data_IF_547765280385
#
_entry.id   IF_547765280385
#
_cell.length_a   1.000
_cell.length_b   1.000
_cell.length_c   1.000
_cell.angle_alpha   90.00
_cell.angle_beta   90.00
_cell.angle_gamma   90.00
#
_symmetry.space_group_name_H-M   'P 1'
#
loop_
_entity.id
_entity.type
_entity.pdbx_description
1 polymer ?
#
# COMPACT_ATOMS: atom_id res chain seq x y z
N UNK A 1 22.31 -37.54 -17.95
CA UNK A 1 20.78 -37.09 -17.28
C UNK A 1 21.17 -35.72 -16.44
N UNK A 2 20.47 -35.35 -17.98
CA UNK A 2 19.89 -33.48 -17.61
C UNK A 2 19.11 -33.13 -16.36
N UNK A 3 19.80 -33.09 -15.60
CA UNK A 3 18.72 -31.93 -14.31
C UNK A 3 17.89 -31.30 -14.67
N UNK A 4 16.59 -31.54 -14.89
CA UNK A 4 15.67 -31.23 -15.11
C UNK A 4 15.66 -29.15 -14.16
N UNK A 5 15.92 -28.51 -14.29
CA UNK A 5 16.03 -27.09 -13.73
C UNK A 5 14.58 -26.88 -13.18
N UNK A 6 14.06 -27.45 -11.96
CA UNK A 6 12.82 -26.80 -11.76
C UNK A 6 12.77 -25.72 -11.91
N UNK A 7 11.97 -25.10 -12.92
CA UNK A 7 11.74 -23.12 -12.73
C UNK A 7 11.10 -22.75 -11.33
N UNK A 8 12.05 -21.59 -11.33
CA UNK A 8 11.99 -21.18 -9.73
C UNK A 8 12.27 -19.99 -9.97
N UNK A 9 11.54 -18.93 -9.08
CA UNK A 9 12.02 -17.55 -9.18
C UNK A 9 13.06 -16.62 -9.02
N UNK A 10 13.04 -16.11 -9.78
CA UNK A 10 14.47 -15.35 -10.76
C UNK A 10 14.59 -14.26 -9.95
N UNK A 11 16.02 -14.10 -9.18
CA UNK A 11 16.55 -13.32 -8.75
C UNK A 11 16.99 -12.05 -9.36
N UNK A 12 16.10 -11.14 -10.14
CA UNK A 12 16.06 -10.73 -11.19
C UNK A 12 16.28 -9.19 -10.74
N UNK A 13 16.36 -8.66 -9.41
CA UNK A 13 16.00 -7.24 -8.66
C UNK A 13 17.10 -6.77 -7.76
N UNK A 14 18.04 -5.86 -8.52
CA UNK A 14 18.71 -4.91 -8.47
C UNK A 14 18.04 -4.38 -6.74
N UNK A 15 19.09 -3.09 -5.91
CA UNK A 15 19.09 -2.68 -5.16
C UNK A 15 18.46 -1.66 -5.65
N UNK A 16 18.41 -0.97 -6.93
CA UNK A 16 17.72 0.25 -7.30
C UNK A 16 16.40 -0.17 -7.51
N UNK A 17 16.13 -1.07 -8.03
CA UNK A 17 14.57 -1.76 -8.27
C UNK A 17 14.04 -1.89 -7.23
N UNK A 18 14.38 -2.38 -5.73
CA UNK A 18 14.38 -2.66 -4.85
C UNK A 18 13.56 -1.29 -3.91
N UNK A 19 14.65 -0.26 -4.00
CA UNK A 19 14.50 1.17 -3.54
C UNK A 19 13.38 2.10 -3.67
N UNK A 20 13.16 2.04 -5.36
CA UNK A 20 12.11 2.56 -5.85
C UNK A 20 10.74 2.00 -6.31
N UNK A 21 11.00 0.04 -5.92
CA UNK A 21 9.67 -0.31 -5.91
C UNK A 21 8.87 0.02 -4.29
N UNK A 22 9.91 0.55 -3.11
CA UNK A 22 9.74 0.18 -1.82
C UNK A 22 9.32 2.23 -1.79
N UNK A 23 9.86 2.87 -2.70
CA UNK A 23 9.24 4.59 -2.70
C UNK A 23 7.86 4.54 -3.55
N UNK A 24 7.63 3.73 -4.79
CA UNK A 24 6.49 3.96 -5.28
C UNK A 24 5.07 3.04 -4.81
N UNK A 25 5.93 2.32 -3.86
CA UNK A 25 4.48 1.38 -3.01
C UNK A 25 3.97 2.73 -2.46
N UNK A 26 5.03 3.33 -1.78
CA UNK A 26 4.54 4.12 -0.52
C UNK A 26 3.73 5.61 -1.18
N UNK A 27 3.77 5.77 -2.61
CA UNK A 27 3.06 7.06 -3.38
C UNK A 27 2.14 6.40 -4.40
N UNK A 28 0.66 6.00 -3.72
CA UNK A 28 -0.32 5.62 -3.83
C UNK A 28 -1.09 6.24 -4.43
N UNK A 29 -2.66 6.57 -4.69
CA UNK A 29 -4.05 6.78 -4.89
C UNK A 29 -4.01 7.86 -3.98
N UNK A 30 -4.16 7.12 -2.38
CA UNK A 30 -3.82 7.27 -1.01
C UNK A 30 -3.66 8.75 -0.52
N UNK A 31 -2.48 9.24 -1.45
CA UNK A 31 -1.73 10.29 -1.15
C UNK A 31 -2.52 11.57 -1.69
N UNK A 32 -2.69 11.17 -3.20
CA UNK A 32 -3.04 12.09 -4.12
C UNK A 32 -5.04 12.41 -4.48
N UNK A 33 -5.51 11.23 -4.20
CA UNK A 33 -6.98 11.37 -4.06
C UNK A 33 -7.38 11.54 -2.62
N UNK A 34 -6.93 10.04 -1.90
CA UNK A 34 -7.75 10.08 -0.64
C UNK A 34 -6.90 11.07 0.93
N UNK A 35 -6.05 11.95 0.35
CA UNK A 35 -5.71 13.12 1.27
C UNK A 35 -6.46 14.49 1.75
N UNK A 36 -7.40 14.68 0.49
CA UNK A 36 -8.55 15.33 0.60
C UNK A 36 -9.10 15.52 1.76
N UNK A 37 -9.75 13.86 1.09
CA UNK A 37 -10.78 13.28 2.55
C UNK A 37 -10.01 13.15 4.05
N UNK A 38 -8.78 12.78 4.01
CA UNK A 38 -7.82 13.01 5.41
C UNK A 38 -8.36 14.41 5.84
N UNK A 39 -7.66 15.51 5.24
CA UNK A 39 -8.14 17.00 5.83
C UNK A 39 -9.35 17.61 5.67
N UNK A 40 -10.17 16.90 5.38
CA UNK A 40 -11.59 17.01 5.39
C UNK A 40 -12.04 16.78 7.16
N UNK A 41 -11.68 15.63 7.18
CA UNK A 41 -12.07 15.01 8.32
C UNK A 41 -11.18 15.50 9.52
N UNK A 42 -9.91 15.81 9.63
CA UNK A 42 -9.52 16.26 10.14
C UNK A 42 -8.59 17.86 10.93
N UNK A 43 -9.15 18.44 9.38
CA UNK A 43 -8.10 19.34 9.54
C UNK A 43 -6.50 19.77 9.26
N UNK A 44 -6.44 20.68 9.55
CA UNK A 44 -5.16 20.98 9.67
C UNK A 44 -3.75 19.34 10.63
N UNK A 45 -4.36 19.56 11.79
CA UNK A 45 -4.65 17.86 12.66
C UNK A 45 -4.16 16.67 11.88
N UNK A 46 -4.71 16.75 10.69
CA UNK A 46 -4.21 15.27 10.07
C UNK A 46 -2.76 15.26 9.96
N UNK A 47 -1.93 16.26 9.93
CA UNK A 47 -0.35 16.01 9.62
C UNK A 47 0.20 15.50 11.36
N UNK A 48 -0.73 15.47 12.26
CA UNK A 48 -0.59 14.41 13.46
C UNK A 48 -0.68 12.86 13.48
N UNK A 49 -2.05 13.19 12.97
CA UNK A 49 -2.46 11.38 12.12
C UNK A 49 -1.08 10.91 11.11
N UNK A 50 -1.02 11.57 10.59
CA UNK A 50 0.10 11.09 9.20
C UNK A 50 1.50 10.42 9.96
N UNK A 51 2.11 11.98 11.04
CA UNK A 51 2.71 11.18 11.67
C UNK A 51 2.66 9.95 12.65
N UNK A 52 1.72 10.04 13.66
CA UNK A 52 1.52 8.85 14.49
C UNK A 52 1.52 7.32 13.51
N UNK A 53 0.44 7.53 12.45
CA UNK A 53 0.34 6.25 11.55
C UNK A 53 1.63 6.10 10.73
N UNK A 54 2.74 7.04 10.51
CA UNK A 54 3.93 6.53 9.95
C UNK A 54 4.98 6.32 10.95
N UNK A 55 5.23 6.10 11.64
CA UNK A 55 5.73 5.48 13.44
C UNK A 55 5.27 4.44 13.42
N UNK A 56 3.89 4.31 13.32
CA UNK A 56 3.31 2.95 13.86
C UNK A 56 4.09 1.82 12.58
N UNK A 57 3.71 2.64 10.90
CA UNK A 57 4.12 1.82 10.15
C UNK A 57 5.70 1.79 10.19
N UNK A 58 6.58 2.50 10.56
CA UNK A 58 7.75 2.24 10.35
C UNK A 58 8.16 1.11 11.42
N UNK A 59 7.58 0.48 12.60
CA UNK A 59 7.97 -0.13 13.57
C UNK A 59 7.06 -1.70 13.01
N UNK A 60 6.08 -2.03 12.22
CA UNK A 60 5.77 -2.76 11.62
C UNK A 60 6.66 -3.38 10.82
N UNK A 61 7.25 -1.91 9.88
CA UNK A 61 8.12 -2.49 8.39
C UNK A 61 9.64 -3.26 9.17
N UNK A 62 9.69 -2.60 10.40
CA UNK A 62 11.19 -2.93 11.24
C UNK A 62 10.80 -4.35 11.73
N UNK A 63 9.46 -4.43 11.95
CA UNK A 63 9.36 -6.59 12.68
C UNK A 63 9.61 -7.23 10.94
N UNK A 64 9.04 -6.64 10.03
CA UNK A 64 8.92 -7.58 8.95
C UNK A 64 10.21 -7.66 8.26
N UNK A 65 10.95 -6.48 8.45
CA UNK A 65 12.52 -6.64 7.71
C UNK A 65 13.76 -7.39 8.99
N UNK A 66 13.22 -7.12 10.12
CA UNK A 66 14.51 -8.48 10.98
C UNK A 66 14.03 -9.87 10.79
N UNK A 67 12.20 -9.81 10.49
CA UNK A 67 12.14 -11.29 10.28
C UNK A 67 12.37 -11.53 8.61
N UNK A 68 12.51 -10.69 7.67
CA UNK A 68 13.06 -11.02 6.07
C UNK A 68 14.54 -11.10 5.65
N UNK A 69 15.41 -10.38 6.47
CA UNK A 69 16.83 -10.29 6.57
C UNK A 69 17.20 -11.92 7.54
N UNK A 70 16.33 -11.96 8.58
CA UNK A 70 16.48 -13.77 8.89
C UNK A 70 16.23 -14.57 7.82
N UNK A 71 15.02 -14.86 7.06
CA UNK A 71 14.62 -15.79 6.69
C UNK A 71 13.49 -15.05 5.46
N UNK A 72 15.04 -15.00 4.30
CA UNK A 72 13.69 -14.08 3.42
C UNK A 72 13.10 -15.34 2.54
N UNK A 73 11.77 -15.13 2.55
CA UNK A 73 11.16 -16.12 1.50
C UNK A 73 9.94 -15.73 0.77
N UNK A 74 9.10 -16.24 -0.34
CA UNK A 74 8.55 -15.40 -1.17
C UNK A 74 6.84 -15.35 -0.92
N UNK A 75 7.16 -16.00 0.30
CA UNK A 75 5.62 -15.77 1.18
C UNK A 75 5.50 -14.84 2.13
N UNK A 76 6.94 -14.40 2.23
CA UNK A 76 7.15 -13.30 3.13
C UNK A 76 6.17 -13.37 4.68
N UNK A 77 5.51 -12.15 4.86
CA UNK A 77 4.65 -12.41 6.29
C UNK A 77 3.69 -13.90 6.46
N UNK A 78 3.20 -14.01 5.20
CA UNK A 78 2.30 -15.23 5.57
C UNK A 78 2.90 -16.77 5.91
N UNK A 79 3.96 -16.35 5.10
CA UNK A 79 5.03 -17.56 5.64
C UNK A 79 5.54 -17.57 6.85
N UNK A 80 5.55 -16.14 7.83
CA UNK A 80 6.48 -15.81 9.14
C UNK A 80 4.65 -16.14 10.09
N UNK A 81 3.76 -15.86 9.37
CA UNK A 81 2.83 -16.18 10.11
C UNK A 81 2.09 -17.78 10.41
N UNK A 82 2.49 -18.25 9.45
CA UNK A 82 2.50 -19.87 9.33
C UNK A 82 3.39 -20.54 10.30
N UNK A 83 4.73 -20.20 10.29
CA UNK A 83 6.06 -20.53 11.13
C UNK A 83 5.75 -20.56 12.51
N UNK A 84 5.38 -19.04 13.02
CA UNK A 84 5.45 -18.74 14.00
C UNK A 84 4.09 -18.79 15.07
N UNK A 85 2.78 -18.64 14.45
CA UNK A 85 1.50 -18.57 14.79
C UNK A 85 0.52 -19.75 14.15
N UNK A 86 1.20 -20.54 13.31
CA UNK A 86 0.29 -21.86 13.01
C UNK A 86 0.14 -21.55 11.03
N UNK A 87 -0.37 -22.91 10.61
CA UNK A 87 -0.80 -23.15 9.20
C UNK A 87 -2.07 -22.19 9.48
N UNK A 88 -3.38 -22.08 10.20
CA UNK A 88 -4.16 -21.19 10.05
C UNK A 88 -4.27 -19.77 9.84
N UNK A 89 -2.82 -19.36 10.86
CA UNK A 89 -2.79 -17.77 10.82
C UNK A 89 -2.40 -17.48 9.41
N UNK A 90 -1.03 -18.31 8.95
CA UNK A 90 -0.44 -18.24 7.34
C UNK A 90 -1.61 -18.25 6.54
N UNK A 91 -2.60 -18.76 6.19
CA UNK A 91 -3.50 -18.97 5.82
C UNK A 91 -4.65 -18.05 5.37
N UNK A 92 -4.91 -17.13 6.78
CA UNK A 92 -5.82 -16.33 6.98
C UNK A 92 -4.92 -14.88 6.29
N UNK A 93 -3.68 -14.61 6.76
CA UNK A 93 -2.40 -13.74 6.19
C UNK A 93 -2.19 -13.46 5.01
N UNK A 94 -2.07 -14.94 4.54
CA UNK A 94 -1.96 -14.63 2.90
C UNK A 94 -2.99 -14.49 2.35
N UNK A 95 -4.12 -14.82 2.41
CA UNK A 95 -5.49 -14.25 1.47
C UNK A 95 -6.00 -13.40 1.67
N UNK A 96 -5.35 -13.02 2.73
CA UNK A 96 -6.57 -11.36 3.35
C UNK A 96 -5.11 -10.57 2.67
N UNK A 97 -3.91 -10.68 2.60
CA UNK A 97 -3.26 -9.57 2.06
C UNK A 97 -3.48 -10.04 0.15
N UNK A 98 -3.88 -11.31 -0.40
CA UNK A 98 -4.36 -11.21 -1.72
C UNK A 98 -5.53 -10.40 -1.53
N UNK A 99 -6.30 -10.97 -1.52
CA UNK A 99 -7.73 -9.72 -1.32
C UNK A 99 -7.75 -8.48 -0.44
N UNK A 100 -6.74 -7.69 -0.45
CA UNK A 100 -5.96 -6.27 0.34
C UNK A 100 -5.68 -5.71 -1.30
N UNK A 101 -4.70 -6.67 -1.74
CA UNK A 101 -3.95 -5.94 -3.28
C UNK A 101 -5.15 -5.87 -4.27
N UNK A 102 -6.51 -6.97 -4.28
CA UNK A 102 -7.41 -6.73 -5.04
C UNK A 102 -7.97 -5.06 -5.04
N UNK A 103 -8.36 -5.37 -3.49
CA UNK A 103 -9.35 -4.23 -3.34
C UNK A 103 -8.55 -2.52 -3.68
N UNK A 104 -7.03 -2.96 -2.95
CA UNK A 104 -6.13 -1.71 -3.32
C UNK A 104 -6.47 -1.46 -4.80
N UNK A 105 -6.10 -2.56 -5.73
CA UNK A 105 -5.88 -2.92 -7.21
C UNK A 105 -7.27 -2.32 -7.94
N UNK A 106 -8.18 -2.68 -7.45
CA UNK A 106 -9.37 -2.18 -7.99
C UNK A 106 -9.64 -0.02 -7.47
N UNK A 107 -9.03 0.42 -6.32
CA UNK A 107 -9.42 1.51 -6.33
C UNK A 107 -8.20 2.32 -7.35
N UNK A 108 -6.96 1.83 -7.44
CA UNK A 108 -6.25 2.29 -8.50
C UNK A 108 -6.66 2.49 -10.00
N UNK A 109 -7.34 1.21 -10.40
CA UNK A 109 -8.12 1.26 -11.54
C UNK A 109 -9.55 2.33 -11.83
N UNK A 110 -9.68 2.42 -10.86
CA UNK A 110 -10.87 3.08 -10.84
C UNK A 110 -10.61 4.90 -11.04
N UNK A 111 -9.27 5.20 -9.66
CA UNK A 111 -8.59 6.31 -10.22
C UNK A 111 -8.13 6.58 -11.44
N UNK A 112 -7.52 5.52 -12.03
CA UNK A 112 -7.08 5.89 -13.40
C UNK A 112 -8.10 6.07 -14.59
N UNK A 113 -9.44 5.39 -14.34
CA UNK A 113 -10.62 6.09 -15.40
C UNK A 113 -11.08 7.09 -14.75
N UNK A 114 -11.08 7.56 -13.98
CA UNK A 114 -11.31 9.10 -13.79
C UNK A 114 -10.77 9.71 -14.28
N UNK A 115 -9.27 9.47 -14.29
CA UNK A 115 -8.40 10.74 -14.44
C UNK A 115 -8.04 10.79 -16.02
N UNK A 116 -8.38 9.50 -16.47
CA UNK A 116 -8.39 9.56 -18.17
C UNK A 116 -9.80 10.19 -18.97
N UNK A 117 -10.78 10.05 -17.68
CA UNK A 117 -12.35 11.06 -18.38
C UNK A 117 -12.07 12.49 -18.47
N UNK A 118 -11.05 12.95 -17.79
CA UNK A 118 -10.55 14.05 -17.78
C UNK A 118 -10.15 14.72 -19.06
N UNK A 119 -9.07 14.07 -19.78
CA UNK A 119 -8.77 14.32 -20.92
C UNK A 119 -9.85 13.49 -22.17
N UNK A 120 -10.51 12.48 -22.04
CA UNK A 120 -11.51 11.66 -22.91
C UNK A 120 -13.02 11.98 -22.48
N UNK A 121 -13.71 12.85 -21.90
CA UNK A 121 -15.22 12.97 -21.36
C UNK A 121 -15.98 12.35 -22.18
N UNK A 122 -15.99 11.86 -23.56
CA UNK A 122 -16.67 11.47 -24.18
C UNK A 122 -16.31 9.86 -24.15
N UNK A 123 -15.41 9.38 -23.70
CA UNK A 123 -15.06 7.63 -24.00
C UNK A 123 -15.74 6.91 -22.32
N UNK A 124 -16.50 5.87 -21.97
CA UNK A 124 -17.06 5.66 -21.19
C UNK A 124 -15.92 4.86 -20.25
N UNK A 125 -16.13 5.23 -18.81
CA UNK A 125 -14.74 4.86 -17.74
C UNK A 125 -14.43 3.58 -17.87
N UNK A 126 -15.21 2.64 -17.92
CA UNK A 126 -15.31 1.35 -17.98
C UNK A 126 -14.14 0.90 -19.15
N UNK A 127 -13.85 1.73 -20.21
CA UNK A 127 -13.34 1.55 -21.52
C UNK A 127 -11.79 2.00 -20.58
N UNK A 128 -11.40 2.55 -20.10
CA UNK A 128 -9.85 2.81 -19.55
C UNK A 128 -9.47 1.47 -18.72
N UNK A 129 -10.81 1.45 -17.54
CA UNK A 129 -10.39 0.61 -16.65
C UNK A 129 -10.23 -0.64 -17.42
N UNK A 130 -10.65 -1.04 -18.31
CA UNK A 130 -10.21 -2.95 -18.94
C UNK A 130 -8.89 -2.25 -19.91
N UNK A 131 -9.00 -1.51 -20.36
CA UNK A 131 -7.56 -1.22 -21.11
C UNK A 131 -6.38 -1.31 -20.09
N UNK A 132 -6.32 -0.54 -19.30
CA UNK A 132 -5.19 -0.79 -17.82
C UNK A 132 -4.78 -1.88 -17.36
N UNK A 133 -6.26 -2.95 -17.27
CA UNK A 133 -6.00 -4.49 -16.63
C UNK A 133 -5.69 -4.82 -17.12
N UNK A 134 -5.77 -4.73 -19.18
CA UNK A 134 -4.86 -5.66 -19.80
C UNK A 134 -3.75 -5.32 -20.39
N UNK A 135 -3.33 -3.71 -19.80
CA UNK A 135 -1.90 -3.57 -20.61
C UNK A 135 -0.75 -4.21 -19.38
N UNK A 136 -1.43 -3.48 -18.31
CA UNK A 136 -0.38 -4.27 -16.50
C UNK A 136 -0.55 -6.17 -16.44
N UNK A 137 -1.60 -6.39 -17.06
CA UNK A 137 -1.70 -8.09 -16.85
C UNK A 137 -0.11 -8.22 -17.68
N UNK A 138 -0.37 -7.87 -19.35
CA UNK A 138 0.45 -8.35 -20.14
C UNK A 138 1.86 -7.76 -19.20
N UNK A 139 2.46 -7.09 -18.66
CA UNK A 139 3.57 -6.47 -18.45
C UNK A 139 4.25 -7.62 -17.41
N UNK A 140 2.99 -7.67 -16.44
CA UNK A 140 3.17 -8.51 -15.02
C UNK A 140 3.69 -10.18 -15.73
N UNK A 141 3.32 -10.55 -17.19
CA UNK A 141 3.56 -12.05 -17.62
C UNK A 141 4.97 -11.60 -18.31
N UNK A 142 5.34 -11.19 -18.30
CA UNK A 142 6.79 -10.34 -18.58
C UNK A 142 7.77 -10.86 -17.54
N UNK A 143 9.68 -10.57 -17.37
CA UNK A 143 10.10 -11.33 -16.43
C UNK A 143 9.99 -10.39 -15.52
N UNK A 144 10.59 -10.40 -14.44
CA UNK A 144 10.63 -9.67 -12.93
C UNK A 144 11.52 -8.13 -13.40
N UNK A 145 12.46 -8.47 -14.18
CA UNK A 145 13.70 -6.98 -14.21
C UNK A 145 12.57 -6.15 -14.99
N UNK A 146 11.75 -6.46 -16.19
CA UNK A 146 11.25 -5.68 -16.61
C UNK A 146 9.53 -5.16 -15.56
N UNK A 147 9.41 -6.06 -14.93
CA UNK A 147 8.52 -5.26 -13.68
C UNK A 147 9.32 -4.00 -12.88
N UNK A 148 10.66 -4.38 -12.94
CA UNK A 148 11.40 -3.54 -11.86
C UNK A 148 12.06 -2.43 -12.39
N UNK A 149 12.28 -2.49 -13.95
CA UNK A 149 12.29 -1.16 -14.59
C UNK A 149 11.24 -0.36 -14.76
N UNK A 150 9.87 -1.16 -14.99
CA UNK A 150 8.82 -0.02 -14.87
C UNK A 150 8.50 0.87 -13.78
N UNK A 151 8.47 -0.03 -12.90
CA UNK A 151 8.34 0.35 -11.47
C UNK A 151 9.29 1.66 -11.46
N UNK A 152 10.72 1.57 -11.68
CA UNK A 152 11.72 2.09 -11.18
C UNK A 152 11.61 3.68 -11.96
N UNK A 153 10.79 3.83 -13.19
CA UNK A 153 10.71 4.99 -13.96
C UNK A 153 9.57 5.74 -13.52
N UNK A 154 8.04 4.78 -13.39
CA UNK A 154 7.08 5.49 -12.98
C UNK A 154 7.20 5.83 -11.56
N UNK A 155 7.53 5.37 -10.43
CA UNK A 155 8.12 5.63 -9.03
C UNK A 155 9.55 7.20 -9.05
N UNK A 156 9.90 7.10 -9.85
CA UNK A 156 10.85 8.16 -10.17
C UNK A 156 9.80 9.88 -11.20
N UNK A 157 9.17 9.36 -11.98
CA UNK A 157 8.04 10.31 -11.98
C UNK A 157 7.44 11.24 -10.65
N UNK A 158 7.17 10.18 -9.84
CA UNK A 158 6.35 10.38 -8.64
C UNK A 158 6.76 11.47 -7.98
N UNK A 159 8.09 10.97 -7.43
CA UNK A 159 9.06 11.49 -6.38
C UNK A 159 9.56 12.92 -7.18
N UNK A 160 9.62 13.04 -8.37
CA UNK A 160 10.02 14.65 -8.67
C UNK A 160 8.98 15.29 -8.82
N UNK A 161 7.86 14.73 -9.42
CA UNK A 161 6.37 15.59 -9.09
C UNK A 161 6.45 16.29 -7.72
N UNK A 162 6.02 15.05 -7.26
CA UNK A 162 5.99 15.90 -5.50
C UNK A 162 7.36 16.63 -5.15
N UNK A 163 8.55 16.39 -5.56
CA UNK A 163 9.76 17.34 -5.19
C UNK A 163 8.92 18.72 -5.44
N UNK A 164 9.22 18.74 -6.92
CA UNK A 164 8.58 19.83 -7.69
C UNK A 164 7.77 20.73 -7.59
N UNK A 165 6.50 19.89 -6.70
CA UNK A 165 5.35 20.73 -6.35
C UNK A 165 5.47 21.21 -4.76
N UNK A 166 6.44 20.90 -4.32
CA UNK A 166 6.93 21.31 -3.01
C UNK A 166 7.81 22.28 -3.23
N UNK A 167 8.75 22.87 -3.81
CA UNK A 167 9.12 23.34 -4.18
C UNK A 167 8.59 24.72 -4.61
N UNK A 168 7.49 24.50 -5.69
CA UNK A 168 6.85 25.58 -6.44
C UNK A 168 5.63 25.54 -5.47
N UNK A 169 5.25 25.39 -4.32
CA UNK A 169 4.60 25.38 -2.85
C UNK A 169 5.58 26.77 -2.37
N UNK A 170 6.75 26.25 -1.79
CA UNK A 170 7.66 27.02 -1.23
C UNK A 170 8.18 27.82 -1.69
N UNK A 171 8.10 28.17 -3.09
CA UNK A 171 8.08 29.43 -3.88
C UNK A 171 6.88 30.58 -3.64
N UNK A 172 5.93 29.76 -3.89
CA UNK A 172 4.60 30.79 -3.37
C UNK A 172 4.55 31.07 -1.60
N UNK A 173 4.88 30.07 -1.17
CA UNK A 173 4.86 30.81 0.47
C UNK A 173 5.73 31.90 0.60
N UNK A 174 7.10 31.46 0.33
CA UNK A 174 7.86 32.94 0.67
C UNK A 174 8.40 34.01 -0.18
N UNK A 175 8.00 33.46 -1.68
CA UNK A 175 8.41 34.43 -2.24
C UNK A 175 7.18 35.26 -3.14
N UNK A 176 5.75 34.93 -2.86
CA UNK A 176 4.36 35.05 -3.57
C UNK A 176 4.24 35.02 -4.87
N UNK A 177 5.12 33.92 -5.64
CA UNK A 177 5.11 33.67 -6.65
C UNK A 177 3.16 32.92 -6.98
N UNK A 178 2.62 33.62 -8.00
CA UNK A 178 1.54 33.55 -8.29
C UNK A 178 0.51 34.83 -7.88
N UNK A 179 -0.37 35.09 -8.71
CA UNK A 179 -1.31 36.12 -8.81
C UNK A 179 -2.72 35.52 -7.89
N UNK A 180 -3.05 34.21 -7.81
CA UNK A 180 -4.04 33.71 -7.73
C UNK A 180 -4.54 33.50 -6.35
N UNK A 181 -3.47 33.49 -5.35
CA UNK A 181 -3.54 32.86 -4.04
C UNK A 181 -3.69 34.10 -2.78
N UNK A 182 -4.94 34.72 -2.81
CA UNK A 182 -5.13 35.97 -1.81
C UNK A 182 -5.07 35.52 -0.66
N UNK A 183 -5.65 33.98 0.01
CA UNK A 183 -5.26 33.45 1.09
C UNK A 183 -4.05 32.61 2.32
N UNK A 184 -2.67 32.77 1.16
CA UNK A 184 -1.51 31.87 1.29
C UNK A 184 -0.73 32.70 2.61
N UNK A 185 -0.45 31.43 3.70
CA UNK A 185 -0.09 31.78 4.55
C UNK A 185 -0.21 30.57 5.65
N UNK A 186 0.83 30.72 6.75
CA UNK A 186 1.16 29.92 8.09
C UNK A 186 -0.52 29.56 8.72
N UNK A 187 -1.04 31.24 8.80
CA UNK A 187 -2.59 31.65 9.17
C UNK A 187 -3.65 30.65 8.89
N UNK A 188 -3.38 29.84 7.86
CA UNK A 188 -4.48 28.74 7.68
C UNK A 188 -4.39 27.49 8.29
N UNK A 189 -3.29 27.22 8.73
CA UNK A 189 -3.53 26.39 9.94
C UNK A 189 -4.21 26.31 11.12
N UNK A 190 -4.67 28.15 11.69
CA UNK A 190 -5.05 28.04 12.42
C UNK A 190 -6.66 28.76 12.40
N UNK A 191 -6.59 29.65 11.74
CA UNK A 191 -7.57 30.62 11.01
C UNK A 191 -8.94 30.44 10.95
N UNK A 192 -9.42 28.85 10.44
CA UNK A 192 -10.32 28.36 10.19
C UNK A 192 -11.00 27.57 10.95
N UNK A 193 -11.06 27.44 12.56
CA UNK A 193 -11.49 26.99 13.64
C UNK A 193 -10.65 25.94 14.17
N UNK A 194 -9.31 26.42 14.28
CA UNK A 194 -8.29 25.98 15.08
C UNK A 194 -7.31 25.00 14.41
N UNK A 195 -5.97 24.39 14.55
CA UNK A 195 -5.52 23.24 14.36
C UNK A 195 -6.17 21.65 14.37
N UNK A 196 -7.35 21.73 14.95
CA UNK A 196 -8.10 20.48 14.81
C UNK A 196 -9.28 20.74 15.06
N UNK A 197 -10.09 21.35 14.05
CA UNK A 197 -11.30 22.00 13.91
C UNK A 197 -12.73 21.51 13.93
N UNK A 198 -12.54 20.14 13.51
CA UNK A 198 -13.50 18.66 14.04
C UNK A 198 -13.00 18.21 14.96
N UNK A 199 -12.12 18.63 16.32
CA UNK A 199 -11.74 17.88 17.43
C UNK A 199 -10.74 16.81 17.15
N UNK A 200 -10.27 16.48 18.27
CA UNK A 200 -9.89 14.41 18.05
C UNK A 200 -10.67 13.49 17.45
N UNK A 201 -11.75 13.63 17.18
CA UNK A 201 -12.98 12.87 16.48
C UNK A 201 -12.58 13.02 15.30
N UNK A 202 -12.40 14.64 14.69
CA UNK A 202 -11.89 14.68 13.29
C UNK A 202 -10.41 13.52 12.86
N UNK A 203 -9.64 13.29 13.93
CA UNK A 203 -8.58 13.06 13.79
C UNK A 203 -8.55 11.75 14.03
N UNK A 204 -9.20 10.82 14.62
CA UNK A 204 -9.05 9.81 14.93
C UNK A 204 -10.04 9.30 13.44
N UNK A 205 -10.85 9.87 13.50
CA UNK A 205 -11.85 9.42 12.06
C UNK A 205 -11.00 9.04 11.03
N UNK A 206 -9.82 10.55 10.47
CA UNK A 206 -9.35 10.36 9.24
C UNK A 206 -7.84 9.13 9.41
N UNK A 207 -7.93 7.88 10.59
CA UNK A 207 -6.80 7.63 10.87
C UNK A 207 -7.02 6.32 9.64
N UNK A 208 -8.16 6.09 9.32
CA UNK A 208 -8.84 4.66 8.50
C UNK A 208 -8.33 4.99 7.23
N UNK A 209 -8.06 6.71 6.63
CA UNK A 209 -7.66 7.10 5.02
C UNK A 209 -6.38 6.98 5.04
N UNK A 210 -5.42 7.79 6.40
CA UNK A 210 -4.05 7.28 6.65
C UNK A 210 -3.55 6.08 6.51
N UNK A 211 -4.11 4.88 7.31
CA UNK A 211 -3.25 3.51 7.31
C UNK A 211 -3.79 3.22 5.75
N UNK A 212 -4.69 3.30 4.50
CA UNK A 212 -4.93 3.06 3.60
C UNK A 212 -3.81 3.66 2.79
N UNK A 213 -3.35 4.99 3.01
CA UNK A 213 -2.66 5.68 2.13
C UNK A 213 -1.18 5.17 2.51
N UNK A 214 -0.90 4.64 3.55
CA UNK A 214 0.45 3.65 3.56
C UNK A 214 0.60 2.27 3.29
N UNK A 215 -0.59 1.77 2.57
CA UNK A 215 -0.57 0.68 2.74
C UNK A 215 0.18 0.21 1.06
N UNK A 216 0.94 -0.79 0.75
CA UNK A 216 1.62 -1.16 -0.14
C UNK A 216 3.40 -1.08 0.24
N UNK A 217 3.46 -0.71 1.81
CA UNK A 217 4.66 -0.89 2.01
C UNK A 217 5.07 -1.56 2.27
N UNK A 218 4.87 -2.85 2.62
CA UNK A 218 4.88 -4.22 3.26
C UNK A 218 5.53 -4.88 1.49
N UNK A 219 5.24 -4.62 0.42
CA UNK A 219 5.91 -5.22 -0.45
C UNK A 219 7.37 -5.88 -0.52
N UNK A 220 8.14 -4.31 0.09
CA UNK A 220 9.57 -4.74 0.66
C UNK A 220 9.30 -6.16 1.21
N UNK A 221 8.89 -6.81 1.94
CA UNK A 221 8.93 -7.69 2.31
C UNK A 221 8.54 -8.90 1.44
N UNK A 222 7.79 -9.01 0.45
CA UNK A 222 7.64 -9.85 -0.71
C UNK A 222 8.65 -9.87 -1.75
N UNK A 223 9.87 -8.81 -2.00
CA UNK A 223 10.91 -8.64 -3.03
C UNK A 223 11.82 -9.10 -2.48
N UNK A 224 11.59 -9.40 -0.68
CA UNK A 224 13.21 -10.02 -0.18
C UNK A 224 13.56 -11.89 -0.91
N UNK A 225 13.02 -12.13 -1.94
CA UNK A 225 12.88 -13.53 -2.37
C UNK A 225 13.10 -13.12 -3.20
N UNK A 226 13.63 -12.26 -3.70
CA UNK A 226 13.83 -12.38 -5.08
C UNK A 226 15.16 -10.99 -5.46
N UNK A 227 15.32 -10.38 -3.93
CA UNK A 227 16.45 -9.18 -4.32
C UNK A 227 17.75 -10.22 -4.07
N UNK A 228 19.03 -9.58 -4.80
CA UNK A 228 20.34 -9.92 -4.39
C UNK A 228 20.76 -10.25 -4.02
N UNK A 229 20.83 -9.02 -2.57
CA UNK A 229 21.08 -9.25 -1.61
C UNK A 229 20.43 -8.67 -0.21
N UNK A 230 19.64 -9.78 -0.07
CA UNK A 230 18.12 -9.30 1.09
C UNK A 230 19.10 -8.91 2.34
N UNK A 231 19.92 -8.88 2.56
CA UNK A 231 20.10 -8.28 4.13
C UNK A 231 20.71 -7.64 4.30
N UNK A 232 21.42 -7.06 3.37
CA UNK A 232 21.72 -5.64 2.62
C UNK A 232 20.51 -4.27 2.29
N UNK A 233 19.88 -4.70 1.47
CA UNK A 233 18.54 -4.02 0.91
C UNK A 233 17.48 -3.55 1.68
N UNK A 234 17.13 -3.94 2.06
CA UNK A 234 16.23 -4.75 2.85
C UNK A 234 16.07 -3.51 4.06
N UNK A 235 16.98 -3.75 5.07
CA UNK A 235 17.32 -2.59 5.83
C UNK A 235 17.55 -1.49 5.22
N UNK A 236 18.32 -1.15 4.19
CA UNK A 236 18.40 0.46 3.45
C UNK A 236 17.03 0.60 3.36
N UNK A 237 16.00 -0.01 2.53
CA UNK A 237 15.17 0.27 2.27
C UNK A 237 13.67 0.65 3.63
N UNK A 238 13.90 -0.15 3.84
CA UNK A 238 13.18 0.32 5.46
C UNK A 238 13.60 1.31 6.46
N UNK A 239 14.96 1.75 6.80
CA UNK A 239 15.39 3.09 7.21
C UNK A 239 15.05 4.00 6.39
N UNK A 240 14.73 4.33 5.24
CA UNK A 240 14.23 5.47 4.40
C UNK A 240 13.14 5.94 4.79
N UNK A 241 11.92 4.64 5.30
CA UNK A 241 10.98 4.72 5.56
C UNK A 241 10.47 6.39 6.80
N UNK A 242 10.77 6.62 7.76
CA UNK A 242 10.32 7.65 8.62
C UNK A 242 10.56 9.30 7.12
N UNK A 243 11.94 9.12 6.70
CA UNK A 243 11.85 10.21 5.82
C UNK A 243 10.91 10.04 4.95
N UNK A 244 10.80 9.46 4.25
CA UNK A 244 9.83 9.58 3.03
C UNK A 244 8.38 9.74 3.72
N UNK A 245 7.82 9.30 4.96
CA UNK A 245 7.29 9.84 5.42
C UNK A 245 6.80 11.36 5.66
N UNK A 246 7.80 12.00 6.77
CA UNK A 246 7.51 13.20 6.71
C UNK A 246 7.97 14.10 5.10
N UNK A 247 8.72 13.73 4.24
CA UNK A 247 8.67 14.65 3.07
C UNK A 247 7.68 14.67 2.09
N UNK A 248 7.03 13.32 1.52
CA UNK A 248 5.91 13.31 1.03
C UNK A 248 4.85 13.13 1.31
N UNK A 249 4.28 13.10 2.68
CA UNK A 249 2.87 13.08 3.16
C UNK A 249 3.10 14.39 4.08
N UNK A 250 3.50 14.69 5.12
CA UNK A 250 3.86 15.28 6.07
C UNK A 250 3.72 17.00 5.75
N UNK A 251 5.02 16.76 5.34
CA UNK A 251 5.89 18.56 4.30
C UNK A 251 4.75 18.85 2.87
N UNK A 252 4.03 17.70 2.41
CA UNK A 252 3.20 17.79 1.38
C UNK A 252 2.01 18.67 1.72
N UNK A 253 1.85 17.79 2.56
CA UNK A 253 -0.11 18.59 3.41
C UNK A 253 0.38 20.00 4.06
N UNK A 254 1.31 19.74 4.69
CA UNK A 254 1.33 21.22 5.12
C UNK A 254 1.80 22.26 3.94
N UNK A 255 2.37 22.00 3.10
CA UNK A 255 2.18 23.39 2.03
C UNK A 255 0.82 23.20 1.64
N UNK A 256 0.40 22.17 1.78
CA UNK A 256 -0.80 22.64 0.63
C UNK A 256 -2.13 23.09 1.46
N UNK A 257 -2.18 23.14 2.79
CA UNK A 257 -2.75 23.11 3.73
C UNK A 257 -2.23 24.87 4.36
N UNK A 258 -1.27 25.35 3.84
CA UNK A 258 -0.21 26.62 4.08
C UNK A 258 -1.02 27.26 3.00
N UNK A 259 -0.89 26.84 1.44
CA UNK A 259 -1.38 28.21 0.53
C UNK A 259 -2.94 27.84 0.17
N UNK A 260 -3.64 26.43 0.82
CA UNK A 260 -5.21 26.73 1.05
C UNK A 260 -5.44 26.50 1.94
N UNK A 261 -7.02 27.28 2.34
CA UNK A 261 -7.65 26.75 3.81
C UNK A 261 -8.15 25.17 3.60
N UNK A 262 -7.90 24.73 5.09
CA UNK A 262 -8.21 23.25 4.74
C UNK A 262 -9.64 22.88 4.55
N UNK A 263 -10.86 23.59 4.43
CA UNK A 263 -12.05 23.64 4.42
C UNK A 263 -12.67 24.03 2.76
N UNK A 264 -11.20 24.27 2.29
CA UNK A 264 -11.17 24.03 0.74
C UNK A 264 -11.31 23.37 0.01
N UNK A 265 -10.74 21.98 0.51
CA UNK A 265 -10.32 20.80 -0.20
C UNK A 265 -11.57 19.87 -0.35
N UNK A 266 -11.50 19.28 -1.28
CA UNK A 266 -13.16 18.08 -1.66
C UNK A 266 -13.72 18.49 -2.61
N UNK A 267 -14.55 19.77 -3.22
CA UNK A 267 -14.88 20.25 -3.90
C UNK A 267 -14.56 20.17 -5.78
N UNK A 268 -13.28 20.29 -5.62
CA UNK A 268 -12.45 20.54 -6.90
C UNK A 268 -11.35 19.04 -7.51
N UNK A 269 -11.60 18.18 -7.02
CA UNK A 269 -10.71 17.20 -7.40
C UNK A 269 -9.23 17.13 -6.00
N UNK A 270 -8.34 16.76 -7.19
CA UNK A 270 -6.81 16.58 -6.10
C UNK A 270 -6.62 17.88 -5.75
N UNK A 271 -5.93 17.99 -4.35
CA UNK A 271 -5.49 19.52 -3.77
C UNK A 271 -4.03 19.48 -4.86
N UNK A 272 -3.40 18.61 -4.93
CA UNK A 272 -2.31 18.93 -6.32
C UNK A 272 -2.75 19.58 -7.30
N UNK A 273 -4.08 19.14 -8.09
CA UNK A 273 -4.08 20.33 -9.10
C UNK A 273 -4.29 21.92 -8.49
N UNK A 274 -4.55 22.17 -7.78
CA UNK A 274 -5.01 23.20 -7.33
C UNK A 274 -3.72 24.36 -6.97
N UNK A 275 -2.96 23.65 -6.99
CA UNK A 275 -1.40 24.14 -6.87
C UNK A 275 -0.86 24.79 -8.35
N UNK A 276 -1.20 24.24 -9.25
CA UNK A 276 -0.27 23.86 -10.56
C UNK A 276 -1.03 25.03 -11.21
N UNK A 277 -2.70 25.19 -10.98
CA UNK A 277 -3.73 25.56 -11.81
C UNK A 277 -3.26 27.09 -11.47
N UNK A 278 -3.41 27.26 -10.00
CA UNK A 278 -3.24 28.84 -9.33
C UNK A 278 -1.93 29.28 -9.54
N UNK A 279 -0.78 28.63 -10.00
CA UNK A 279 0.35 29.18 -10.75
C UNK A 279 0.64 30.06 -12.08
N UNK A 280 -0.83 29.80 -12.76
CA UNK A 280 -1.02 29.53 -14.63
C UNK A 280 -0.35 29.34 -14.93
N UNK A 281 0.22 27.80 -14.93
CA UNK A 281 1.00 27.09 -15.92
C UNK A 281 -0.07 26.54 -16.69
N UNK A 282 -0.57 27.01 -17.95
CA UNK A 282 -1.50 26.62 -18.61
C UNK A 282 -1.36 24.83 -18.79
N UNK A 283 -0.77 24.32 -18.66
CA UNK A 283 -0.53 22.40 -18.87
C UNK A 283 -0.60 22.14 -17.47
N UNK A 284 -0.91 22.83 -16.18
CA UNK A 284 -0.56 22.04 -14.94
C UNK A 284 -1.51 21.30 -14.68
N UNK A 285 -2.99 21.35 -14.92
CA UNK A 285 -3.79 20.26 -15.13
C UNK A 285 -3.19 18.66 -15.63
N UNK A 286 -2.87 18.66 -16.84
CA UNK A 286 -2.48 17.82 -17.68
C UNK A 286 -1.19 17.18 -17.01
N UNK A 287 0.17 18.46 -16.77
CA UNK A 287 1.10 17.26 -15.97
C UNK A 287 0.42 16.78 -15.24
N UNK A 288 -0.23 17.40 -13.85
CA UNK A 288 -0.38 16.02 -13.01
C UNK A 288 -1.61 15.35 -13.47
N UNK A 289 -2.21 15.37 -14.44
CA UNK A 289 -3.15 14.15 -14.58
C UNK A 289 -1.89 12.36 -15.51
N UNK A 290 -0.92 13.03 -15.65
CA UNK A 290 0.46 12.42 -16.22
C UNK A 290 0.78 11.92 -14.76
N UNK A 291 1.07 12.48 -13.93
CA UNK A 291 1.79 12.02 -12.57
C UNK A 291 0.24 10.85 -11.77
N UNK A 292 -0.47 11.22 -11.90
CA UNK A 292 -1.47 10.40 -11.40
C UNK A 292 -1.96 9.72 -11.86
N UNK A 293 -1.74 9.38 -13.53
CA UNK A 293 -1.95 8.14 -13.90
C UNK A 293 -0.54 7.59 -14.00
N UNK A 294 0.77 8.05 -13.83
CA UNK A 294 1.62 6.99 -13.52
C UNK A 294 1.46 6.84 -12.27
N UNK A 295 0.79 7.04 -11.30
CA UNK A 295 1.04 6.70 -9.75
C UNK A 295 -0.02 5.24 -9.67
N UNK A 296 -1.28 5.59 -10.25
CA UNK A 296 -2.28 4.22 -10.21
C UNK A 296 -1.67 3.22 -11.38
N UNK A 297 -0.92 3.75 -12.19
CA UNK A 297 -0.52 2.60 -13.16
C UNK A 297 0.81 1.51 -12.17
N UNK A 298 1.68 2.38 -11.37
CA UNK A 298 2.61 1.96 -11.17
C UNK A 298 1.73 0.84 -9.40
N UNK A 299 1.14 1.66 -8.79
CA UNK A 299 0.28 0.83 -7.89
C UNK A 299 -0.62 -0.42 -8.57
N UNK A 300 -1.31 -0.41 -9.43
CA UNK A 300 -1.46 -1.76 -10.10
C UNK A 300 -0.69 -2.55 -10.25
N UNK A 301 0.16 -2.12 -10.75
CA UNK A 301 1.57 -2.90 -11.36
C UNK A 301 2.14 -3.54 -9.67
N UNK A 302 2.22 -3.27 -8.83
CA UNK A 302 2.68 -3.23 -7.63
C UNK A 302 1.93 -4.23 -7.37
N UNK A 303 0.69 -3.96 -6.61
CA UNK A 303 -0.30 -5.09 -6.23
C UNK A 303 -1.21 -6.21 -7.13
N UNK A 304 0.04 -6.44 -8.49
CA UNK A 304 -0.70 -7.67 -9.06
C UNK A 304 0.80 -8.33 -8.94
N UNK A 305 2.03 -7.37 -8.68
CA UNK A 305 3.43 -8.27 -7.95
C UNK A 305 3.11 -8.68 -7.03
N UNK A 306 2.59 -8.21 -5.78
CA UNK A 306 2.88 -8.44 -4.69
C UNK A 306 1.37 -9.53 -4.00
N UNK A 307 0.65 -9.71 -4.62
CA UNK A 307 -0.14 -11.04 -4.53
C UNK A 307 0.08 -11.66 -5.15
N UNK A 308 0.36 -11.74 -5.98
CA UNK A 308 1.21 -13.08 -7.08
C UNK A 308 2.40 -13.85 -6.52
N UNK A 309 3.30 -13.16 -5.66
CA UNK A 309 4.28 -13.65 -5.60
C UNK A 309 3.62 -14.29 -3.97
N UNK A 310 2.73 -13.50 -3.36
CA UNK A 310 1.84 -14.31 -1.96
C UNK A 310 1.09 -15.55 -1.94
N UNK A 311 0.38 -15.73 -3.04
CA UNK A 311 -0.31 -17.01 -3.41
C UNK A 311 0.72 -18.15 -4.22
N UNK A 312 1.49 -17.26 -5.24
CA UNK A 312 2.94 -18.40 -5.12
C UNK A 312 3.46 -19.07 -3.83
N UNK A 313 3.99 -18.08 -2.74
CA UNK A 313 4.44 -18.87 -1.59
C UNK A 313 3.29 -19.52 -0.84
N UNK A 314 2.23 -19.46 -0.80
CA UNK A 314 1.00 -19.93 0.26
C UNK A 314 0.60 -21.58 -0.92
N UNK A 315 0.60 -21.22 -1.86
CA UNK A 315 1.04 -22.76 -2.70
C UNK A 315 1.68 -23.69 -2.28
N UNK A 316 3.29 -23.30 -2.53
CA UNK A 316 4.52 -23.91 -1.95
C UNK A 316 3.67 -24.75 -0.64
N UNK A 317 3.48 -23.95 0.13
CA UNK A 317 2.97 -24.42 1.77
C UNK A 317 1.63 -25.10 1.75
N UNK A 318 1.05 -25.36 0.46
CA UNK A 318 -0.63 -26.26 0.55
C UNK A 318 -1.36 -25.51 0.95
N UNK A 319 -1.19 -24.16 1.17
CA UNK A 319 -2.04 -22.98 1.65
C UNK A 319 -3.03 -22.51 0.42
N UNK A 320 -2.13 -22.84 -0.88
CA UNK A 320 -3.02 -22.05 -1.78
C UNK A 320 -3.69 -23.10 -3.10
N UNK A 321 -4.00 -23.41 -3.88
CA UNK A 321 -3.97 -24.37 -5.32
C UNK A 321 -2.56 -24.65 -5.71
N UNK A 322 -1.94 -25.93 -5.86
CA UNK A 322 -1.27 -26.31 -6.65
C UNK A 322 -1.05 -25.62 -7.86
N UNK A 323 -2.01 -24.94 -8.78
CA UNK A 323 -2.02 -24.17 -10.32
C UNK A 323 -0.92 -23.19 -9.88
N UNK A 324 -1.00 -22.48 -8.99
CA UNK A 324 -0.37 -21.15 -8.30
C UNK A 324 1.52 -21.46 -8.63
N UNK A 325 1.37 -22.39 -8.46
CA UNK A 325 3.36 -23.08 -8.48
C UNK A 325 3.38 -23.04 -10.27
N UNK A 326 3.07 -22.63 -10.92
CA UNK A 326 3.08 -22.90 -11.91
C UNK A 326 4.27 -21.25 -12.65
N UNK A 327 4.87 -21.54 -12.91
CA UNK A 327 6.16 -20.55 -13.34
C UNK A 327 6.72 -20.58 -14.88
N UNK A 328 5.89 -19.84 -15.65
CA UNK A 328 6.59 -19.42 -17.12
C UNK A 328 7.91 -19.74 -17.21
N UNK A 329 8.68 -19.87 -18.22
CA UNK A 329 10.04 -19.86 -18.79
C UNK A 329 10.77 -18.67 -18.05
N UNK A 330 9.91 -17.77 -18.60
CA UNK A 330 10.55 -16.48 -18.09
C UNK A 330 10.72 -16.15 -16.26
N UNK A 331 10.78 -16.89 -15.40
CA UNK A 331 10.86 -16.84 -13.91
C UNK A 331 9.60 -16.61 -13.34
N UNK A 332 8.19 -16.29 -14.37
CA UNK A 332 6.99 -15.58 -13.81
C UNK A 332 6.20 -16.76 -13.59
N UNK A 333 5.21 -16.36 -12.25
CA UNK A 333 3.89 -17.19 -11.71
C UNK A 333 2.93 -16.83 -12.27
N UNK A 334 2.85 -16.95 -13.80
CA UNK A 334 1.50 -16.56 -14.67
C UNK A 334 0.11 -16.85 -14.44
N UNK A 335 -0.36 -17.86 -13.79
CA UNK A 335 -1.15 -18.30 -13.38
C UNK A 335 -2.02 -17.29 -12.06
N UNK A 336 -1.13 -16.93 -11.43
CA UNK A 336 -1.48 -16.13 -10.15
C UNK A 336 -1.63 -14.72 -10.67
N UNK A 337 -1.33 -14.08 -11.91
CA UNK A 337 -1.01 -12.91 -12.56
C UNK A 337 -2.54 -12.97 -13.45
N UNK A 338 -2.74 -13.92 -14.07
CA UNK A 338 -4.09 -14.46 -14.83
C UNK A 338 -5.21 -14.49 -13.93
N UNK A 339 -5.45 -15.12 -12.96
CA UNK A 339 -6.23 -14.95 -11.53
C UNK A 339 -6.40 -12.92 -11.20
N UNK A 340 -5.15 -12.70 -11.03
CA UNK A 340 -5.54 -11.11 -10.23
C UNK A 340 -5.99 -10.42 -11.27
N UNK A 341 -5.76 -10.37 -12.71
CA UNK A 341 -6.88 -10.04 -13.96
C UNK A 341 -7.97 -9.82 -13.76
N UNK A 342 -8.47 -11.40 -13.49
CA UNK A 342 -9.31 -11.71 -13.46
C UNK A 342 -10.66 -11.43 -11.95
N UNK A 343 -9.61 -11.06 -11.34
CA UNK A 343 -10.34 -10.22 -9.78
C UNK A 343 -11.21 -8.80 -10.40
N UNK A 344 -9.71 -8.43 -11.25
CA UNK A 344 -10.05 -7.12 -11.66
C UNK A 344 -10.75 -6.68 -12.24
N UNK A 345 -11.26 -7.43 -12.97
CA UNK A 345 -12.62 -7.57 -14.20
C UNK A 345 -13.85 -7.12 -13.41
N UNK A 346 -14.12 -7.50 -11.99
CA UNK A 346 -14.80 -6.74 -10.93
C UNK A 346 -15.19 -5.48 -11.36
N UNK A 347 -13.91 -4.49 -10.89
CA UNK A 347 -13.44 -3.10 -10.87
C UNK A 347 -14.80 -2.81 -12.39
N UNK A 348 -14.41 -3.26 -13.40
CA UNK A 348 -15.33 -2.91 -14.46
C UNK A 348 -17.10 -2.83 -14.69
N UNK A 349 -17.11 -4.13 -13.86
CA UNK A 349 -18.28 -3.92 -13.61
C UNK A 349 -18.80 -3.16 -12.50
N UNK A 350 -18.01 -2.97 -11.06
CA UNK A 350 -18.50 -2.10 -10.53
C UNK A 350 -18.51 -0.43 -10.72
N UNK A 351 -17.64 -0.03 -11.66
CA UNK A 351 -17.55 1.57 -12.01
C UNK A 351 -18.78 1.56 -12.95
N UNK A 352 -19.09 0.30 -13.66
CA UNK A 352 -20.86 0.76 -14.27
C UNK A 352 -21.47 0.66 -13.27
N UNK A 353 -21.65 0.18 -12.47
CA UNK A 353 -23.29 0.08 -11.34
C UNK A 353 -23.08 1.20 -10.65
N UNK A 354 -22.18 1.49 -10.32
CA UNK A 354 -22.35 2.49 -9.03
C UNK A 354 -20.77 3.05 -9.23
N UNK A 355 -20.54 4.66 -10.43
CA UNK A 355 -19.38 4.73 -10.31
C UNK A 355 -19.16 5.70 -9.42
N UNK A 356 -20.03 6.32 -8.58
CA UNK A 356 -19.41 7.79 -7.82
C UNK A 356 -19.08 7.43 -6.63
N UNK A 357 -19.23 6.01 -5.88
CA UNK A 357 -19.40 5.78 -4.31
C UNK A 357 -18.21 4.71 -4.50
N UNK A 358 -17.73 3.99 -5.35
CA UNK A 358 -16.98 2.93 -5.49
C UNK A 358 -15.62 3.13 -4.70
N UNK A 359 -15.10 4.40 -4.72
CA UNK A 359 -13.75 4.68 -4.22
C UNK A 359 -13.61 4.66 -2.78
N UNK A 360 -14.53 5.05 -1.76
CA UNK A 360 -14.45 5.68 -0.69
C UNK A 360 -14.68 3.78 0.20
N UNK A 361 -15.67 3.35 -0.83
CA UNK A 361 -16.36 1.73 0.14
C UNK A 361 -15.14 1.04 0.04
N UNK A 362 -14.05 0.88 -1.29
CA UNK A 362 -12.87 0.19 -1.86
C UNK A 362 -12.00 0.31 -1.05
N UNK A 363 -11.37 1.68 -0.41
CA UNK A 363 -10.56 2.32 0.18
C UNK A 363 -10.49 2.29 2.13
N UNK A 364 -12.16 1.93 2.39
CA UNK A 364 -12.42 1.69 3.58
C UNK A 364 -12.24 0.26 4.03
N UNK A 365 -12.40 -0.80 2.81
CA UNK A 365 -12.38 -2.38 2.93
C UNK A 365 -10.62 -2.72 2.61
N UNK A 366 -9.88 -2.24 2.00
CA UNK A 366 -8.87 -1.90 1.91
C UNK A 366 -7.94 -1.83 3.29
N UNK A 367 -8.19 -0.28 4.10
CA UNK A 367 -7.52 -0.09 5.07
C UNK A 367 -8.18 -1.51 6.11
N UNK A 368 -8.96 -2.00 6.37
CA UNK A 368 -9.18 -3.24 7.31
C UNK A 368 -8.21 -3.85 6.99
N UNK A 369 -7.95 -4.41 5.38
CA UNK A 369 -6.85 -5.63 5.53
C UNK A 369 -5.57 -5.32 5.40
N UNK A 370 -5.20 -4.07 5.53
CA UNK A 370 -3.83 -3.50 5.36
C UNK A 370 -3.48 -3.29 7.19
N UNK A 371 -4.16 -3.27 7.86
CA UNK A 371 -4.20 -3.00 9.02
C UNK A 371 -4.28 -4.45 10.03
N UNK A 372 -5.36 -5.15 9.58
CA UNK A 372 -4.81 -6.65 10.00
C UNK A 372 -3.49 -7.66 9.50
N UNK A 373 -3.78 -7.26 8.00
CA UNK A 373 -2.04 -7.72 7.74
C UNK A 373 -0.98 -7.41 8.68
N UNK A 374 -0.52 -5.90 9.13
CA UNK A 374 0.27 -5.61 9.75
C UNK A 374 0.19 -5.81 11.70
N UNK A 375 -1.11 -6.22 11.77
CA UNK A 375 -1.03 -7.15 12.95
C UNK A 375 -0.88 -7.93 12.83
N UNK A 376 -0.76 -9.12 11.80
CA UNK A 376 -0.08 -10.35 11.78
C UNK A 376 0.97 -10.25 12.14
N UNK A 377 1.85 -9.58 10.96
CA UNK A 377 3.33 -9.17 11.19
C UNK A 377 3.66 -8.98 12.38
N UNK A 378 3.29 -8.10 13.59
CA UNK A 378 3.71 -7.74 14.25
C UNK A 378 3.53 -9.09 15.17
N UNK A 379 2.25 -10.00 15.62
CA UNK A 379 2.14 -10.63 15.95
C UNK A 379 3.39 -11.95 16.02
N UNK A 380 3.31 -12.34 14.51
CA UNK A 380 4.51 -13.34 14.38
C UNK A 380 5.59 -12.77 15.18
N UNK A 381 6.07 -11.94 14.56
CA UNK A 381 7.71 -10.85 15.05
C UNK A 381 7.27 -11.27 16.43
N UNK A 382 6.35 -10.73 17.35
CA UNK A 382 6.53 -11.50 18.83
C UNK A 382 6.65 -12.94 19.19
N UNK A 383 5.75 -13.72 18.22
CA UNK A 383 6.36 -15.40 18.60
C UNK A 383 7.42 -15.71 17.89
N UNK A 384 7.93 -15.15 17.16
CA UNK A 384 9.64 -15.71 16.45
C UNK A 384 10.60 -14.83 17.60
N UNK A 385 10.34 -13.80 18.08
CA UNK A 385 11.18 -13.24 19.33
C UNK A 385 11.31 -14.18 20.76
N UNK A 386 9.55 -14.54 20.97
CA UNK A 386 9.28 -15.29 22.39
C UNK A 386 10.46 -16.62 22.39
N UNK A 387 10.41 -17.24 20.32
CA UNK A 387 10.73 -18.60 20.76
C UNK A 387 12.87 -18.58 20.53
N UNK A 388 13.30 -17.57 20.47
CA UNK A 388 14.70 -17.24 20.33
C UNK A 388 15.62 -17.05 21.79
N UNK A 389 16.78 -17.98 22.40
CA UNK A 389 17.50 -17.79 23.10
C UNK A 389 18.20 -16.65 23.30
N UNK A 390 18.65 -16.35 24.14
CA UNK A 390 19.29 -15.29 24.41
C UNK A 390 20.87 -14.69 23.48
N UNK A 391 21.26 -16.04 23.17
CA UNK A 391 22.52 -15.86 22.51
C UNK A 391 21.66 -15.44 20.72
N UNK A 392 20.73 -15.78 20.30
CA UNK A 392 20.52 -15.74 19.05
C UNK A 392 19.61 -14.26 19.07
N UNK A 393 19.37 -13.91 19.74
CA UNK A 393 18.40 -12.58 20.27
C UNK A 393 19.78 -12.00 20.22
N UNK A 394 21.05 -11.72 20.51
CA UNK A 394 22.40 -11.04 20.35
C UNK A 394 22.83 -10.86 19.00
N UNK A 395 22.11 -11.90 18.40
CA UNK A 395 23.32 -12.06 17.34
C UNK A 395 22.07 -11.49 15.76
N UNK A 396 21.07 -10.96 15.64
CA UNK A 396 20.01 -10.58 15.02
C UNK A 396 20.93 -8.61 14.47
N UNK A 397 20.79 -8.92 13.28
CA UNK A 397 21.34 -8.27 12.37
C UNK A 397 20.52 -7.10 11.94
N UNK A 398 19.58 -7.05 12.54
CA UNK A 398 18.32 -5.65 12.24
C UNK A 398 17.42 -6.00 13.04
N UNK A 399 17.77 -5.49 14.24
CA UNK A 399 17.01 -5.66 15.64
C UNK A 399 15.71 -4.12 15.36
N UNK A 400 14.55 -4.80 15.78
CA UNK A 400 13.60 -3.50 16.02
C UNK A 400 14.18 -2.73 17.22
N UNK A 401 13.32 -1.61 16.66
CA UNK A 401 14.23 -0.29 18.08
C UNK A 401 12.82 -0.63 18.77
N UNK A 402 13.23 -0.24 20.40
CA UNK A 402 12.91 -0.38 21.50
C UNK A 402 11.87 -1.25 22.09
N UNK A 403 12.55 -2.75 21.69
CA UNK A 403 11.72 -3.95 21.65
C UNK A 403 11.57 -4.01 23.69
N UNK A 404 10.83 -4.57 23.87
CA UNK A 404 9.15 -5.46 23.76
C UNK A 404 8.36 -3.59 23.44
N UNK A 405 8.54 -2.68 23.61
CA UNK A 405 7.25 -1.49 23.94
C UNK A 405 7.26 -0.69 22.58
N UNK A 406 7.51 -0.75 22.00
CA UNK A 406 7.59 0.09 20.75
C UNK A 406 6.43 -0.81 19.80
N UNK A 407 7.20 -1.90 19.72
CA UNK A 407 5.99 -3.09 18.89
C UNK A 407 4.56 -3.26 19.45
N UNK A 408 4.60 -3.56 21.13
CA UNK A 408 3.55 -3.42 21.73
C UNK A 408 2.43 -2.13 21.64
N UNK A 409 3.25 -0.98 21.38
CA UNK A 409 1.94 0.07 21.62
C UNK A 409 1.73 0.20 20.70
N UNK A 410 2.60 -0.19 18.92
CA UNK A 410 1.91 -0.33 17.79
C UNK A 410 0.69 -1.34 17.68
N UNK A 411 0.87 -2.65 18.35
CA UNK A 411 -0.09 -3.75 18.29
C UNK A 411 -1.41 -2.51 18.60
N UNK A 412 -0.91 -2.26 20.18
CA UNK A 412 -2.50 -1.64 20.78
C UNK A 412 -3.25 -0.71 19.72
N UNK A 413 -1.82 0.53 18.49
CA UNK A 413 -2.62 1.30 18.12
C UNK A 413 -3.33 0.93 16.74
N UNK A 414 -2.92 -0.66 16.40
CA UNK A 414 -3.20 -1.12 15.20
C UNK A 414 -4.96 -1.58 15.72
N UNK A 415 -4.83 -1.94 17.01
CA UNK A 415 -6.36 -2.47 17.40
C UNK A 415 -7.04 -1.04 17.94
N UNK A 416 -6.68 -0.16 18.11
CA UNK A 416 -7.69 1.18 18.24
C UNK A 416 -7.94 1.75 16.63
N UNK A 417 -7.21 1.34 15.37
CA UNK A 417 -7.75 1.76 14.77
C UNK A 417 -8.74 0.53 13.95
N UNK A 418 -8.85 -0.43 14.06
CA UNK A 418 -9.78 -1.66 14.16
C UNK A 418 -11.06 -1.24 14.74
N UNK A 419 -10.97 -0.65 15.97
CA UNK A 419 -12.17 -0.51 16.58
C UNK A 419 -12.34 0.81 16.19
N UNK A 420 -11.94 1.88 15.69
CA UNK A 420 -11.98 3.22 14.91
C UNK A 420 -12.80 2.89 13.95
N UNK A 421 -12.79 1.96 13.13
CA UNK A 421 -13.54 1.30 11.65
C UNK A 421 -15.14 1.35 12.01
N UNK A 422 -15.27 0.53 13.66
CA UNK A 422 -16.76 0.42 13.81
C UNK A 422 -17.61 1.55 14.81
N UNK A 423 -16.22 2.73 14.44
CA UNK A 423 -17.19 3.82 15.21
C UNK A 423 -18.18 4.68 14.70
N UNK A 424 -17.26 4.82 13.51
CA UNK A 424 -18.34 5.40 12.36
C UNK A 424 -18.90 4.83 11.39
N UNK A 425 -20.39 5.12 10.76
CA UNK A 425 -21.24 4.70 10.25
C UNK A 425 -20.67 4.35 8.71
N UNK A 426 -19.79 5.41 8.28
CA UNK A 426 -19.66 5.38 6.82
C UNK A 426 -17.85 4.05 6.76
N UNK A 427 -17.33 3.87 7.99
CA UNK A 427 -16.35 2.45 7.69
C UNK A 427 -16.91 1.33 8.26
N UNK A 428 -17.84 1.43 9.23
CA UNK A 428 -18.30 -0.18 9.66
C UNK A 428 -18.55 -1.03 9.13
N UNK A 429 -19.14 -0.80 7.64
CA UNK A 429 -19.38 -1.93 6.73
C UNK A 429 -18.19 -2.54 6.63
N UNK A 430 -17.32 -1.75 6.40
CA UNK A 430 -15.90 -2.28 5.57
C UNK A 430 -15.04 -2.69 7.13
N UNK A 431 -15.57 -2.67 8.40
CA UNK A 431 -15.49 -3.56 9.22
C UNK A 431 -15.62 -4.80 9.51
N UNK A 432 -17.46 -4.70 9.12
CA UNK A 432 -18.40 -5.99 8.93
C UNK A 432 -17.88 -7.07 8.07
N UNK A 433 -17.34 -6.45 6.75
CA UNK A 433 -17.06 -7.24 5.57
C UNK A 433 -15.76 -7.98 5.53
N UNK A 434 -14.63 -7.21 6.46
CA UNK A 434 -13.52 -7.36 7.05
C UNK A 434 -14.07 -8.76 7.81
N UNK A 435 -14.38 -8.32 9.02
CA UNK A 435 -14.81 -9.81 10.06
C UNK A 435 -15.39 -11.34 8.98
N UNK A 436 -16.57 -10.89 8.16
CA UNK A 436 -16.94 -11.95 7.75
C UNK A 436 -16.06 -12.56 6.47
N UNK A 437 -14.70 -11.47 6.02
CA UNK A 437 -14.26 -12.11 5.21
C UNK A 437 -13.54 -13.41 6.09
N UNK A 438 -13.09 -12.22 7.34
CA UNK A 438 -11.89 -13.74 8.48
C UNK A 438 -12.74 -14.75 8.53
N UNK A 439 -14.21 -14.65 8.87
CA UNK A 439 -15.08 -16.36 8.91
C UNK A 439 -15.12 -17.16 8.16
N UNK A 440 -15.42 -16.21 6.85
CA UNK A 440 -15.36 -17.07 5.50
C UNK A 440 -14.06 -17.76 5.42
N UNK A 441 -12.60 -17.55 5.55
CA UNK A 441 -11.80 -17.78 5.39
C UNK A 441 -11.26 -19.01 6.67
N UNK A 442 -11.67 -19.17 7.63
CA UNK A 442 -11.83 -19.28 8.62
C UNK A 442 -12.87 -20.91 8.44
N UNK A 443 -13.75 -21.10 7.86
CA UNK A 443 -14.52 -21.94 7.28
C UNK A 443 -14.13 -22.73 6.29
N UNK A 444 -13.55 -22.31 5.43
CA UNK A 444 -12.46 -22.71 4.15
C UNK A 444 -11.53 -23.47 4.63
N UNK A 445 -10.75 -22.97 5.58
CA UNK A 445 -9.69 -23.75 6.39
C UNK A 445 -9.98 -25.16 6.75
N UNK A 446 -11.19 -25.12 7.62
CA UNK A 446 -11.81 -26.09 7.96
C UNK A 446 -12.10 -27.35 7.55
N UNK A 447 -13.09 -26.57 6.11
CA UNK A 447 -13.78 -27.60 5.77
C UNK A 447 -12.64 -27.97 4.15
N UNK A 448 -11.84 -27.49 3.42
CA UNK A 448 -10.61 -27.47 2.68
C UNK A 448 -9.22 -27.87 2.85
N UNK A 449 -8.82 -26.94 3.86
CA UNK A 449 -7.63 -26.77 3.35
C UNK A 449 -6.41 -27.34 4.42
N UNK A 450 -7.09 -27.50 5.55
CA UNK A 450 -7.00 -27.87 7.17
C UNK A 450 -5.63 -29.38 6.94
N UNK A 451 -6.42 -30.40 5.96
CA UNK A 451 -5.45 -31.63 5.44
C UNK A 451 -4.68 -31.29 4.77
N UNK A 452 -4.41 -31.00 3.62
CA UNK A 452 -3.44 -30.52 3.19
C UNK A 452 -2.53 -29.82 3.41
N UNK A 453 -2.73 -28.80 3.91
CA UNK A 453 -1.37 -28.10 4.43
C UNK A 453 -0.88 -28.98 6.10
N UNK A 454 -1.73 -29.58 7.01
CA UNK A 454 -0.97 -30.54 7.72
C UNK A 454 -0.07 -31.48 6.86
N UNK A 455 -0.48 -31.68 5.93
CA UNK A 455 0.42 -33.07 5.28
C UNK A 455 1.42 -32.56 4.30
N UNK A 456 1.88 -31.55 4.10
CA UNK A 456 2.45 -30.75 3.30
C UNK A 456 3.75 -30.27 4.49
N UNK A 457 2.87 -30.15 5.79
CA UNK A 457 3.71 -29.68 7.04
C UNK A 457 4.58 -30.54 7.49
N UNK A 458 4.30 -32.34 7.02
CA UNK A 458 4.96 -33.56 7.66
C UNK A 458 5.86 -34.13 6.51
N UNK A 459 5.84 -33.36 5.48
CA UNK A 459 6.68 -33.78 4.33
C UNK A 459 8.31 -32.60 4.51
N UNK A 460 8.04 -31.37 4.88
CA UNK A 460 9.34 -30.43 5.11
C UNK A 460 9.75 -30.80 6.73
#
# INVERSE_FOLDING_TARGET
MQQQHKPHLLRGLNARHIRFIALGSAIGTGLFYGSASAIKAAGPAVLLAYLIGGAAVFIVMRALGEMAVRNPVSGSFGSYARQYLGPLAGFITGWTYTFEMVIVALADVTAFGIYMGLWYPDVPRWIWILSIIFFIGAMNLCNVRVFGEMEFWLSLVKVVAIIAMMLAGAGIIFFGFGHSFPATGLENLWSHGGFAPNGWQGVIASLGIVMFAFGGVEIIGVTAAEAKDPKKVIPQAINTIPLRIILFYVCTLAVLMVIFPWNSFGEQGSPFVLIFDGLGIPAAATILNIIVISASISAINSDIFGAGRMMYGMSKEGLAPKSFQRIASNGVPWMTVVVMGGALLAAVVLNYLIPEQVFVLIASLAAFATVWVWLMILLSHFAMRRGLSAEERSQIAFPIPFWPVAPLLTLLFMGLVIAVLGMFAETRMALIAGLVWLGLLTVVWYARVRKTALQVATEQ
#
